data_IF_738388783907
#
_entry.id   IF_738388783907
#
_cell.length_a   1.000
_cell.length_b   1.000
_cell.length_c   1.000
_cell.angle_alpha   90.00
_cell.angle_beta   90.00
_cell.angle_gamma   90.00
#
_symmetry.space_group_name_H-M   'P 1'
#
loop_
_entity.id
_entity.type
_entity.pdbx_description
1 polymer ?
#
# COMPACT_ATOMS: atom_id res chain seq x y z
N UNK A 1 -23.31 7.17 -1.25
CA UNK A 1 -21.45 6.70 -1.02
C UNK A 1 -20.88 5.43 -1.77
N UNK A 2 -19.47 5.96 -2.21
CA UNK A 2 -18.91 5.01 -3.21
C UNK A 2 -17.90 4.67 -2.23
N UNK A 3 -17.85 3.26 -1.92
CA UNK A 3 -16.49 2.58 -1.49
C UNK A 3 -15.43 3.30 -1.41
N UNK A 4 -14.21 3.38 -0.32
CA UNK A 4 -13.08 3.82 -0.42
C UNK A 4 -12.35 2.78 -1.78
N UNK A 5 -12.28 1.56 -1.32
CA UNK A 5 -11.94 0.82 -2.77
C UNK A 5 -12.38 1.66 -4.00
N UNK A 6 -13.49 1.65 -4.59
CA UNK A 6 -13.90 1.80 -5.84
C UNK A 6 -13.62 3.78 -5.61
N UNK A 7 -13.40 4.48 -5.13
CA UNK A 7 -12.38 5.57 -4.94
C UNK A 7 -11.33 5.81 -5.55
N UNK A 8 -10.16 4.98 -4.87
CA UNK A 8 -8.76 4.28 -4.92
C UNK A 8 -9.18 3.31 -6.77
N UNK A 9 -9.83 2.77 -6.92
CA UNK A 9 -10.15 2.17 -8.06
C UNK A 9 -10.43 3.22 -9.66
N UNK A 10 -11.36 4.09 -9.27
CA UNK A 10 -11.59 5.12 -9.83
C UNK A 10 -10.40 6.12 -10.07
N UNK A 11 -9.58 6.11 -9.24
CA UNK A 11 -8.53 7.21 -9.21
C UNK A 11 -7.19 6.63 -10.13
N UNK A 12 -7.09 5.10 -10.28
CA UNK A 12 -6.13 4.61 -10.84
C UNK A 12 -7.22 4.06 -12.18
N UNK A 13 -8.16 4.37 -12.44
CA UNK A 13 -8.60 3.52 -13.86
C UNK A 13 -7.67 3.90 -15.30
N UNK A 14 -6.51 4.85 -14.99
CA UNK A 14 -5.31 4.82 -16.60
C UNK A 14 -4.45 3.65 -16.32
N UNK A 15 -4.29 3.60 -15.15
CA UNK A 15 -3.03 2.37 -14.50
C UNK A 15 -3.72 1.49 -13.54
N UNK A 16 -4.66 0.60 -14.02
CA UNK A 16 -5.16 -0.11 -13.03
C UNK A 16 -4.35 -1.30 -12.34
N UNK A 17 -2.99 -2.01 -13.02
CA UNK A 17 -1.96 -2.43 -12.22
C UNK A 17 -1.07 -1.97 -11.17
N UNK A 18 -1.49 -0.52 -11.15
CA UNK A 18 -0.79 0.28 -9.44
C UNK A 18 -2.09 0.11 -8.36
N UNK A 19 -2.96 -1.25 -8.82
CA UNK A 19 -3.88 -1.13 -7.33
C UNK A 19 -4.08 -2.11 -7.27
N UNK A 20 -4.50 -2.70 -6.14
CA UNK A 20 -4.30 -3.84 -5.26
C UNK A 20 -5.41 -3.86 -3.93
N UNK A 21 -6.21 -5.20 -4.16
CA UNK A 21 -7.43 -5.37 -3.39
C UNK A 21 -6.58 -6.49 -2.50
N UNK A 22 -6.62 -6.46 -0.85
CA UNK A 22 -6.23 -7.48 -0.09
C UNK A 22 -7.36 -7.18 0.92
N UNK A 23 -7.97 -8.72 1.06
CA UNK A 23 -8.96 -9.30 2.07
C UNK A 23 -8.55 -9.59 3.16
N UNK A 24 -9.22 -9.44 4.17
CA UNK A 24 -8.93 -10.12 5.56
C UNK A 24 -8.84 -11.66 5.63
N UNK A 25 -9.07 -12.36 4.27
CA UNK A 25 -8.80 -13.54 3.99
C UNK A 25 -7.32 -13.70 3.72
N UNK A 26 -6.82 -12.62 2.72
CA UNK A 26 -5.86 -12.90 2.11
C UNK A 26 -4.62 -12.38 3.22
N UNK A 27 -4.98 -10.99 4.37
CA UNK A 27 -3.89 -10.73 5.08
C UNK A 27 -5.05 -10.44 6.64
N UNK A 28 -5.09 -11.23 7.30
CA UNK A 28 -6.11 -11.00 8.76
C UNK A 28 -5.98 -10.33 9.66
N UNK A 29 -4.88 -9.71 9.85
CA UNK A 29 -4.42 -8.38 10.10
C UNK A 29 -5.02 -6.59 9.99
N UNK A 30 -5.80 -7.09 8.77
CA UNK A 30 -6.92 -6.53 8.11
C UNK A 30 -8.18 -6.78 8.54
N UNK A 31 -9.33 -5.69 8.83
CA UNK A 31 -10.62 -5.96 9.18
C UNK A 31 -12.08 -6.00 8.43
N UNK A 32 -11.24 -5.04 7.45
CA UNK A 32 -12.51 -5.34 6.31
C UNK A 32 -11.48 -4.98 5.24
N UNK A 33 -12.36 -5.31 3.56
CA UNK A 33 -11.79 -5.38 2.67
C UNK A 33 -10.76 -3.95 2.33
N UNK A 34 -9.59 -3.67 2.02
CA UNK A 34 -8.96 -2.85 1.65
C UNK A 34 -8.22 -2.47 0.16
N UNK A 35 -8.03 -1.15 -0.53
CA UNK A 35 -7.30 -0.86 -1.05
C UNK A 35 -5.85 0.11 -1.01
N UNK A 36 -4.72 -0.92 -1.84
CA UNK A 36 -3.79 -0.36 -1.79
C UNK A 36 -3.36 0.62 -3.74
N UNK A 37 -2.87 1.73 -3.13
CA UNK A 37 -2.76 2.48 -4.26
C UNK A 37 -0.97 2.70 -4.35
N UNK A 38 -0.83 2.09 -5.13
CA UNK A 38 1.11 1.93 -5.68
C UNK A 38 1.63 2.85 -5.94
N UNK A 39 0.69 4.28 -6.77
CA UNK A 39 1.59 5.17 -7.49
C UNK A 39 1.74 6.13 -6.33
N UNK A 40 1.20 5.88 -4.68
CA UNK A 40 1.47 6.80 -3.37
C UNK A 40 2.21 6.30 -2.90
N UNK A 41 3.60 6.23 -2.77
CA UNK A 41 4.77 6.24 -1.86
C UNK A 41 5.09 7.31 -1.17
N UNK A 42 4.92 7.49 0.50
CA UNK A 42 5.03 7.66 1.58
C UNK A 42 6.82 7.92 2.30
N UNK A 43 7.31 8.36 1.77
CA UNK A 43 9.12 8.82 2.50
C UNK A 43 8.84 9.38 3.84
N UNK A 44 9.19 9.04 4.64
CA UNK A 44 8.78 9.18 6.49
C UNK A 44 10.61 8.74 6.92
N UNK A 45 10.90 9.84 7.56
CA UNK A 45 12.28 9.63 8.43
C UNK A 45 11.71 8.23 9.31
N UNK A 46 12.81 7.56 9.52
CA UNK A 46 12.90 6.82 10.62
C UNK A 46 12.62 7.23 12.13
N UNK A 47 13.34 8.44 12.31
CA UNK A 47 12.45 9.42 13.74
C UNK A 47 11.23 9.64 13.40
N UNK A 48 10.73 9.97 12.50
CA UNK A 48 9.20 9.89 12.14
C UNK A 48 8.51 8.76 12.41
N UNK A 49 8.72 7.96 11.93
CA UNK A 49 8.07 6.30 12.42
C UNK A 49 8.47 6.15 13.79
N UNK A 50 9.01 5.90 14.47
CA UNK A 50 9.43 5.97 15.79
C UNK A 50 8.15 6.50 16.54
N UNK A 51 8.41 8.17 16.11
CA UNK A 51 7.00 8.91 16.44
C UNK A 51 6.10 8.41 16.70
N UNK A 52 4.98 7.83 14.98
CA UNK A 52 4.18 7.81 15.58
C UNK A 52 4.24 6.56 16.26
N UNK A 53 4.63 5.46 16.17
CA UNK A 53 4.52 4.32 17.46
C UNK A 53 4.49 4.89 18.76
N UNK A 54 5.26 6.18 19.25
CA UNK A 54 5.19 7.00 20.53
C UNK A 54 3.77 6.92 20.57
N UNK A 55 2.92 7.83 19.80
CA UNK A 55 1.86 8.11 19.86
C UNK A 55 0.72 7.50 19.30
N UNK A 56 0.86 6.26 19.20
CA UNK A 56 -0.15 5.25 18.58
C UNK A 56 -0.81 5.10 17.19
N UNK A 57 -0.17 6.40 16.76
CA UNK A 57 -0.69 6.73 15.16
C UNK A 57 -0.07 5.48 14.30
N UNK A 58 0.86 4.69 14.75
CA UNK A 58 1.20 3.85 13.75
C UNK A 58 0.80 2.29 14.85
N UNK A 59 0.76 1.12 14.13
CA UNK A 59 1.15 -0.18 15.49
C UNK A 59 1.92 -1.05 14.38
N UNK A 60 2.05 -1.99 15.25
CA UNK A 60 3.01 -3.31 14.75
C UNK A 60 1.73 -4.35 13.97
N UNK A 61 2.21 -4.47 12.50
CA UNK A 61 0.91 -5.99 12.31
C UNK A 61 2.06 -7.05 11.98
N UNK A 62 1.96 -7.80 11.41
CA UNK A 62 2.32 -9.03 11.26
C UNK A 62 2.94 -8.99 9.86
N UNK A 63 4.19 -9.34 9.01
CA UNK A 63 4.91 -9.49 7.60
C UNK A 63 3.50 -9.69 7.00
N UNK A 64 3.70 -8.97 5.66
CA UNK A 64 2.63 -9.20 4.98
C UNK A 64 3.08 -10.73 4.17
N UNK A 65 1.80 -11.57 3.91
CA UNK A 65 2.47 -13.02 3.26
C UNK A 65 3.20 -12.50 1.75
N UNK A 66 4.22 -13.20 1.35
CA UNK A 66 5.27 -13.26 0.65
C UNK A 66 4.15 -13.36 -0.66
N UNK A 67 3.42 -13.70 -1.05
CA UNK A 67 2.57 -13.41 -2.39
C UNK A 67 1.73 -11.61 -2.36
N UNK A 68 1.10 -11.68 -1.31
CA UNK A 68 0.85 -9.63 -1.55
C UNK A 68 1.94 -9.14 -1.63
N UNK A 69 2.83 -8.99 -0.95
CA UNK A 69 4.07 -8.69 -1.31
C UNK A 69 4.52 -8.59 -2.56
N UNK A 70 4.52 -9.51 -3.56
CA UNK A 70 5.11 -9.70 -4.65
C UNK A 70 3.91 -8.64 -5.41
N UNK A 71 2.88 -9.18 -4.97
CA UNK A 71 2.11 -7.86 -5.76
C UNK A 71 1.88 -6.91 -5.63
N UNK A 72 2.65 -6.35 -4.08
CA UNK A 72 2.68 -5.05 -3.85
C UNK A 72 3.63 -4.35 -4.65
N UNK A 73 4.95 -4.67 -4.78
CA UNK A 73 6.28 -5.05 -5.68
C UNK A 73 6.09 -4.76 -6.98
N UNK A 74 5.37 -5.90 -7.61
CA UNK A 74 4.97 -5.97 -8.95
C UNK A 74 4.21 -4.57 -9.69
N UNK A 75 3.28 -3.98 -8.59
CA UNK A 75 2.75 -2.86 -9.17
C UNK A 75 3.21 -1.53 -8.82
N UNK A 76 3.97 -1.28 -7.88
CA UNK A 76 4.67 -0.54 -7.66
C UNK A 76 5.78 0.24 -8.86
N UNK A 77 6.85 -1.33 -9.38
CA UNK A 77 7.07 -1.41 -10.42
C UNK A 77 6.39 -0.51 -11.45
N UNK A 78 5.38 -1.23 -11.98
CA UNK A 78 4.56 -0.84 -13.14
C UNK A 78 4.06 0.85 -12.82
N UNK A 79 3.76 1.57 -11.80
CA UNK A 79 3.94 3.21 -11.62
C UNK A 79 4.55 3.85 -12.44
N UNK A 80 3.98 4.29 -13.66
CA UNK A 80 4.45 5.38 -14.02
C UNK A 80 4.68 6.83 -13.33
N UNK A 81 3.83 7.08 -12.08
CA UNK A 81 4.26 8.26 -11.31
C UNK A 81 5.70 8.05 -9.96
N UNK A 82 5.96 6.98 -9.47
CA UNK A 82 6.67 6.27 -8.77
C UNK A 82 7.82 7.02 -9.04
N UNK A 83 8.96 7.55 -8.89
CA UNK A 83 10.39 8.14 -9.40
C UNK A 83 10.91 6.55 -9.16
N UNK A 84 12.02 6.49 -10.22
CA UNK A 84 12.49 5.00 -10.45
C UNK A 84 13.36 5.02 -9.37
N UNK A 85 14.42 6.11 -9.05
CA UNK A 85 14.81 5.88 -7.46
C UNK A 85 14.20 5.46 -6.40
N UNK A 86 13.00 5.76 -6.39
CA UNK A 86 12.26 4.92 -5.42
C UNK A 86 11.63 2.80 -5.50
N UNK A 87 11.73 2.97 -6.74
CA UNK A 87 11.93 1.22 -7.23
C UNK A 87 13.10 1.05 -7.11
N UNK A 88 13.99 1.51 -7.00
CA UNK A 88 15.73 1.19 -7.01
C UNK A 88 15.62 0.57 -5.38
N UNK A 89 14.65 0.54 -4.78
CA UNK A 89 14.98 0.31 -3.10
C UNK A 89 13.39 -0.88 -2.97
N UNK A 90 13.16 -1.30 -3.67
CA UNK A 90 12.62 -2.54 -3.93
C UNK A 90 12.82 -3.87 -4.10
#
# INVERSE_FOLDING_TARGET
MTSNIEAVRRRNRERPETFIEVSPSDYDELKVDSAIDCNVVVEKALSELVGMVQRKEARYHRDLPVQIFAKLKAAVLASSVVAPEIKELL
#
